data_IF_600875883018
#
_entry.id   IF_600875883018
#
_cell.length_a   1.000
_cell.length_b   1.000
_cell.length_c   1.000
_cell.angle_alpha   90.00
_cell.angle_beta   90.00
_cell.angle_gamma   90.00
#
_symmetry.space_group_name_H-M   'P 1'
#
loop_
_entity.id
_entity.type
_entity.pdbx_description
1 polymer ?
#
# COMPACT_ATOMS: atom_id res chain seq x y z
N UNK A 1 14.22 33.42 -13.82
CA UNK A 1 13.74 31.93 -13.83
C UNK A 1 14.76 31.62 -12.30
N UNK A 2 15.71 32.48 -11.77
CA UNK A 2 16.07 31.70 -10.37
C UNK A 2 15.12 31.56 -9.13
N UNK A 3 13.82 32.42 -9.37
CA UNK A 3 12.85 32.04 -8.24
C UNK A 3 12.37 30.82 -8.68
N UNK A 4 11.68 30.17 -10.03
CA UNK A 4 11.23 29.07 -10.12
C UNK A 4 12.26 27.92 -10.02
N UNK A 5 13.36 28.08 -9.74
CA UNK A 5 14.49 26.93 -9.65
C UNK A 5 14.63 26.54 -7.87
N UNK A 6 14.25 27.63 -6.87
CA UNK A 6 14.71 27.85 -5.50
C UNK A 6 12.87 27.30 -5.41
N UNK A 7 12.11 27.38 -5.87
CA UNK A 7 10.67 26.63 -5.75
C UNK A 7 10.37 25.23 -6.06
N UNK A 8 11.12 24.52 -7.28
CA UNK A 8 11.39 23.34 -7.31
C UNK A 8 12.20 23.09 -6.35
N UNK A 9 13.38 23.34 -5.72
CA UNK A 9 14.58 23.28 -4.78
C UNK A 9 13.68 22.65 -3.40
N UNK A 10 12.82 23.73 -3.24
CA UNK A 10 12.05 23.67 -1.83
C UNK A 10 10.50 22.69 -1.81
N UNK A 11 10.23 22.34 -3.27
CA UNK A 11 9.20 21.14 -3.42
C UNK A 11 10.14 20.06 -3.25
N UNK A 12 10.85 19.90 -4.16
CA UNK A 12 11.15 18.12 -3.51
C UNK A 12 12.50 18.34 -2.14
N UNK A 13 12.68 19.29 -2.00
CA UNK A 13 13.07 19.08 -0.29
C UNK A 13 11.82 18.99 0.78
N UNK A 14 10.64 19.77 0.58
CA UNK A 14 9.43 18.75 1.24
C UNK A 14 8.93 17.60 1.01
N UNK A 15 9.00 17.22 -0.37
CA UNK A 15 8.34 15.64 -0.61
C UNK A 15 9.01 15.00 -0.53
N UNK A 16 10.68 15.25 -0.39
CA UNK A 16 11.89 14.09 0.84
C UNK A 16 11.56 14.01 2.04
N UNK A 17 10.55 14.81 2.88
CA UNK A 17 10.31 14.91 4.11
C UNK A 17 8.90 14.05 4.25
N UNK A 18 8.08 14.62 3.62
CA UNK A 18 6.60 14.17 3.94
C UNK A 18 6.23 12.58 2.73
N UNK A 19 6.08 11.90 3.63
CA UNK A 19 6.31 10.64 2.74
C UNK A 19 4.89 10.94 2.19
N UNK A 20 4.81 9.90 0.92
CA UNK A 20 2.81 10.06 0.75
C UNK A 20 3.11 11.36 -0.63
N UNK A 21 3.63 12.47 -0.62
CA UNK A 21 2.94 13.28 -1.13
C UNK A 21 3.30 13.42 -2.46
N UNK A 22 2.98 13.47 -3.54
CA UNK A 22 2.43 12.62 -4.73
C UNK A 22 3.05 13.39 -5.82
N UNK A 23 3.81 13.58 -7.03
CA UNK A 23 3.80 14.26 -8.81
C UNK A 23 3.05 14.00 -9.54
N UNK A 24 3.76 14.66 -10.59
CA UNK A 24 2.75 14.31 -11.78
C UNK A 24 3.24 13.24 -12.32
N UNK A 25 3.76 12.19 -12.19
CA UNK A 25 4.34 11.04 -12.95
C UNK A 25 3.92 10.07 -11.81
N UNK A 26 3.60 10.01 -10.65
CA UNK A 26 3.19 9.25 -9.76
C UNK A 26 2.70 7.79 -10.21
N UNK A 27 2.89 6.56 -9.79
CA UNK A 27 1.91 5.36 -10.99
C UNK A 27 0.67 5.32 -9.81
N UNK A 28 -0.41 4.41 -10.54
CA UNK A 28 -1.38 4.16 -9.67
C UNK A 28 -0.86 3.06 -8.34
N UNK A 29 0.43 2.29 -8.53
CA UNK A 29 0.64 1.26 -7.21
C UNK A 29 1.42 1.84 -6.48
N UNK A 30 2.02 3.11 -6.58
CA UNK A 30 2.63 3.88 -5.57
C UNK A 30 1.77 4.91 -4.74
N UNK A 31 0.49 5.56 -5.35
CA UNK A 31 -0.29 5.80 -4.82
C UNK A 31 -1.25 5.17 -4.38
N UNK A 32 -1.89 3.95 -4.65
CA UNK A 32 -2.52 3.01 -4.18
C UNK A 32 -1.53 2.46 -2.49
N UNK A 33 -0.35 1.94 -3.04
CA UNK A 33 0.77 2.04 -1.71
C UNK A 33 0.78 2.58 -0.41
N UNK A 34 0.15 3.86 -1.08
CA UNK A 34 0.86 4.84 0.25
C UNK A 34 -0.40 4.76 0.99
N UNK A 35 -1.62 4.92 0.21
CA UNK A 35 -3.20 5.14 0.84
C UNK A 35 -3.62 3.69 1.72
N UNK A 36 -2.84 2.45 1.79
CA UNK A 36 -2.62 1.05 2.21
C UNK A 36 -2.19 1.37 3.56
N UNK A 37 -0.47 1.87 3.41
CA UNK A 37 0.17 2.03 4.19
C UNK A 37 -0.51 3.03 5.48
N UNK A 38 -1.08 3.84 5.06
CA UNK A 38 -1.86 5.04 6.13
C UNK A 38 -2.82 4.43 6.97
N UNK A 39 -3.96 3.52 5.74
CA UNK A 39 -5.06 3.05 6.49
C UNK A 39 -4.47 2.23 7.54
N UNK A 40 -3.52 1.14 7.63
CA UNK A 40 -3.25 0.09 8.64
C UNK A 40 -2.42 0.67 9.74
N UNK A 41 -1.69 1.89 9.46
CA UNK A 41 -1.18 2.52 10.25
C UNK A 41 -1.85 3.52 11.66
N UNK A 42 -3.25 3.98 11.00
CA UNK A 42 -4.11 4.25 11.27
C UNK A 42 -5.09 3.11 12.61
N UNK A 43 -5.03 2.10 11.64
CA UNK A 43 -5.99 1.14 12.36
C UNK A 43 -4.85 0.59 13.99
N UNK A 44 -3.48 0.59 13.57
CA UNK A 44 -2.87 0.13 14.51
C UNK A 44 -2.92 1.70 15.58
N UNK A 45 -2.58 2.24 15.24
CA UNK A 45 -2.05 3.98 16.24
C UNK A 45 -3.43 4.24 16.96
N UNK A 46 -4.62 3.71 16.93
CA UNK A 46 -5.79 3.50 17.58
C UNK A 46 -6.19 2.53 18.18
N UNK A 47 -6.29 2.64 19.44
CA UNK A 47 -6.43 1.58 20.33
C UNK A 47 -7.95 1.20 19.90
N UNK A 48 -9.47 1.82 19.86
CA UNK A 48 -10.59 1.60 20.35
C UNK A 48 -10.85 0.79 18.55
N UNK A 49 -10.19 1.50 17.36
CA UNK A 49 -10.19 0.72 16.52
C UNK A 49 -9.44 -0.76 16.17
N UNK A 50 -8.48 -0.74 16.86
CA UNK A 50 -7.74 -2.01 16.68
C UNK A 50 -8.21 -3.00 17.60
N UNK A 51 -9.14 -2.35 18.62
CA UNK A 51 -10.25 -3.63 19.24
C UNK A 51 -11.45 -3.87 18.90
N UNK A 52 -12.20 -3.25 18.12
CA UNK A 52 -12.90 -3.43 17.20
C UNK A 52 -12.42 -4.43 15.81
N UNK A 53 -11.34 -4.09 15.17
CA UNK A 53 -11.27 -5.25 14.57
C UNK A 53 -10.46 -6.40 14.92
N UNK A 54 -10.49 -6.56 16.29
CA UNK A 54 -9.90 -7.79 17.22
C UNK A 54 -11.05 -8.76 17.52
N UNK A 55 -12.24 -8.01 17.79
CA UNK A 55 -13.35 -8.14 18.00
C UNK A 55 -14.02 -9.36 16.80
N UNK A 56 -14.17 -8.17 15.74
CA UNK A 56 -14.23 -8.48 14.11
C UNK A 56 -13.91 -10.11 13.59
N UNK A 57 -12.44 -10.55 13.99
CA UNK A 57 -12.00 -11.06 13.48
C UNK A 57 -11.38 -12.72 14.68
N UNK A 58 -12.45 -12.23 16.09
CA UNK A 58 -12.37 -13.05 16.70
C UNK A 58 -10.49 -13.26 17.57
N UNK A 59 -9.61 -12.53 16.91
CA UNK A 59 -8.04 -13.08 17.36
C UNK A 59 -7.54 -11.97 18.84
N UNK A 60 -6.16 -12.47 19.22
CA UNK A 60 -5.92 -11.71 19.89
C UNK A 60 -5.37 -9.90 19.54
N UNK A 61 -5.50 -8.79 20.28
CA UNK A 61 -4.73 -7.66 19.69
C UNK A 61 -3.90 -7.78 19.12
N UNK A 62 -2.84 -8.57 19.81
CA UNK A 62 -1.38 -8.56 19.71
C UNK A 62 -1.20 -9.02 18.06
N UNK A 63 -2.17 -10.23 17.53
CA UNK A 63 -1.98 -11.27 16.73
C UNK A 63 -2.64 -10.41 15.48
N UNK A 64 -3.73 -9.57 15.66
CA UNK A 64 -4.40 -8.68 14.75
C UNK A 64 -3.14 -7.38 14.46
N UNK A 65 -2.66 -6.98 15.41
CA UNK A 65 -1.22 -5.55 15.18
C UNK A 65 -0.40 -6.35 14.15
N UNK A 66 0.12 -7.39 14.57
CA UNK A 66 1.31 -8.08 14.22
C UNK A 66 0.80 -8.43 12.11
N UNK A 67 -0.37 -8.71 12.30
CA UNK A 67 -0.98 -9.09 10.64
C UNK A 67 -1.01 -7.83 10.32
N UNK A 68 -1.39 -6.85 10.57
CA UNK A 68 -1.89 -5.40 9.95
C UNK A 68 -0.14 -4.65 9.35
N UNK A 69 0.65 -4.93 10.57
CA UNK A 69 1.88 -4.43 10.25
C UNK A 69 2.56 -5.48 8.72
N UNK A 70 2.80 -6.41 9.03
CA UNK A 70 3.03 -7.30 8.24
C UNK A 70 2.43 -7.29 6.42
N UNK A 71 0.91 -6.35 6.43
CA UNK A 71 0.31 -5.80 5.46
C UNK A 71 1.14 -4.36 5.03
N UNK A 72 1.60 -3.84 5.82
CA UNK A 72 2.01 -2.91 5.29
C UNK A 72 3.66 -2.80 4.50
N UNK A 73 4.23 -3.67 4.24
CA UNK A 73 5.13 -4.26 3.40
C UNK A 73 5.10 -4.01 2.13
N UNK A 74 4.19 -5.18 1.82
CA UNK A 74 3.27 -5.72 0.79
C UNK A 74 1.70 -5.50 0.25
N UNK A 75 1.39 -4.75 1.54
CA UNK A 75 -0.06 -4.58 1.15
C UNK A 75 -1.10 -4.55 -0.41
N UNK A 76 -0.25 -3.79 -1.63
CA UNK A 76 -0.57 -3.42 -2.56
C UNK A 76 -0.14 -4.08 -4.05
N UNK A 77 0.14 -5.82 -3.28
CA UNK A 77 1.22 -6.76 -3.92
C UNK A 77 2.25 -6.01 -4.66
N UNK A 78 2.92 -7.10 -5.77
CA UNK A 78 4.07 -6.86 -6.78
C UNK A 78 3.83 -5.41 -7.41
N UNK A 79 4.91 -4.65 -7.71
CA UNK A 79 4.88 -4.06 -8.29
C UNK A 79 4.92 -4.29 -9.69
N UNK A 80 3.92 -3.44 -10.79
CA UNK A 80 3.80 -3.73 -11.64
C UNK A 80 4.90 -4.02 -13.27
N UNK A 81 5.07 -5.33 -13.40
CA UNK A 81 6.12 -5.36 -14.28
C UNK A 81 6.23 -4.37 -15.60
N UNK A 82 7.39 -3.65 -16.19
CA UNK A 82 7.36 -2.73 -16.45
C UNK A 82 7.51 -2.68 -18.35
N UNK A 83 6.37 -4.30 -18.32
CA UNK A 83 5.85 -4.46 -19.77
C UNK A 83 4.56 -3.66 -20.55
N UNK A 84 3.86 -3.66 -19.60
CA UNK A 84 3.19 -3.18 -19.47
C UNK A 84 2.43 -1.50 -19.87
N UNK A 85 2.91 -1.14 -20.83
CA UNK A 85 2.39 0.45 -21.50
C UNK A 85 0.88 0.38 -21.56
N UNK A 86 0.49 2.13 -21.37
CA UNK A 86 -0.80 2.24 -21.44
C UNK A 86 -1.47 2.69 -22.78
N UNK A 87 -0.78 1.99 -23.02
CA UNK A 87 -1.61 1.72 -24.63
C UNK A 87 -2.93 0.20 -25.39
N UNK A 88 -3.18 -0.11 -24.35
CA UNK A 88 -4.02 -1.18 -24.81
C UNK A 88 -4.94 -1.73 -23.46
N UNK A 89 -6.38 -1.39 -23.61
CA UNK A 89 -7.25 -1.28 -22.72
C UNK A 89 -7.28 -2.91 -22.56
N UNK A 90 -6.39 -3.47 -22.48
CA UNK A 90 -6.53 -4.76 -22.44
C UNK A 90 -5.38 -5.98 -21.84
N UNK A 91 -4.34 -4.89 -21.25
CA UNK A 91 -3.35 -6.02 -20.09
C UNK A 91 -4.11 -6.19 -18.54
N UNK A 92 -5.18 -6.73 -18.67
CA UNK A 92 -4.89 -7.59 -17.59
C UNK A 92 -4.30 -8.33 -17.33
N UNK A 93 -3.51 -8.38 -15.99
CA UNK A 93 -2.42 -10.06 -16.00
C UNK A 93 -3.74 -10.83 -15.28
N UNK A 94 -4.19 -11.73 -16.25
CA UNK A 94 -4.53 -12.87 -15.66
C UNK A 94 -3.46 -13.43 -15.54
N UNK A 95 -2.86 -13.73 -14.39
CA UNK A 95 -2.16 -14.94 -13.53
C UNK A 95 -1.70 -14.12 -11.97
N UNK A 96 -2.76 -15.12 -11.20
CA UNK A 96 -2.07 -15.56 -9.70
C UNK A 96 -2.50 -14.70 -8.42
N UNK A 97 -4.69 -14.42 -9.10
CA UNK A 97 -5.19 -14.97 -7.54
C UNK A 97 -5.79 -15.76 -7.13
N UNK A 98 -5.35 -17.07 -8.11
CA UNK A 98 -5.67 -18.54 -7.70
C UNK A 98 -4.65 -19.06 -6.86
N UNK A 99 -3.70 -18.58 -6.44
CA UNK A 99 -2.13 -19.35 -5.77
C UNK A 99 -2.58 -19.33 -3.99
N UNK A 100 -3.95 -18.65 -3.51
CA UNK A 100 -4.26 -18.42 -2.05
C UNK A 100 -5.77 -18.98 -2.21
N UNK A 101 -6.08 -19.97 -2.94
CA UNK A 101 -7.47 -20.72 -2.34
C UNK A 101 -6.89 -22.19 -2.45
N UNK A 102 -5.55 -22.80 -2.84
CA UNK A 102 -5.35 -23.79 -2.70
C UNK A 102 -4.32 -24.09 -1.58
N UNK A 103 -3.99 -23.34 -1.15
CA UNK A 103 -3.09 -24.01 0.00
C UNK A 103 -4.06 -23.50 1.64
N UNK A 104 -5.37 -23.69 1.55
CA UNK A 104 -6.38 -23.75 2.53
C UNK A 104 -7.01 -24.98 2.48
N UNK A 105 -6.48 -26.00 1.78
CA UNK A 105 -6.94 -27.08 1.35
C UNK A 105 -6.08 -28.56 1.75
N UNK A 106 -4.90 -28.35 2.39
CA UNK A 106 -4.22 -28.98 2.12
C UNK A 106 -3.28 -29.12 3.95
N UNK A 107 -3.66 -29.06 4.76
CA UNK A 107 -3.63 -29.27 6.68
C UNK A 107 -4.55 -28.96 7.21
N UNK A 108 -5.91 -30.57 7.24
CA UNK A 108 -6.40 -30.61 8.08
C UNK A 108 -6.77 -32.40 7.47
#
# INVERSE_FOLDING_TARGET
>A
MADKLRTLQNLEALQARYIGTGHADTTKYEWTSNIIRDSYASYIGHPPLLQYMSIGMGESKEKVRASMVEKIVRGAGNPPDVSCHPVSTWCYPLKSQEANMVMMVVDK
#
